data_IF_977434159248
#
_entry.id   IF_977434159248
#
_cell.length_a   1.000
_cell.length_b   1.000
_cell.length_c   1.000
_cell.angle_alpha   90.00
_cell.angle_beta   90.00
_cell.angle_gamma   90.00
#
_symmetry.space_group_name_H-M   'P 1'
#
loop_
_entity.id
_entity.type
_entity.pdbx_description
1 polymer ?
#
# COMPACT_ATOMS: atom_id res chain seq x y z
N UNK A 1 14.04 -14.50 -32.50
CA UNK A 1 12.33 -14.99 -31.54
C UNK A 1 12.46 -14.12 -30.58
N UNK A 2 11.32 -13.18 -30.07
CA UNK A 2 12.04 -12.60 -29.00
C UNK A 2 10.75 -13.24 -28.27
N UNK A 3 10.91 -13.40 -27.49
CA UNK A 3 10.50 -14.24 -25.93
C UNK A 3 9.55 -12.95 -25.59
N UNK A 4 8.21 -12.12 -26.22
CA UNK A 4 7.84 -11.00 -25.07
C UNK A 4 7.25 -11.72 -23.70
N UNK A 5 8.02 -11.43 -22.80
CA UNK A 5 7.82 -11.58 -21.61
C UNK A 5 6.37 -10.89 -21.35
N UNK A 6 5.07 -11.62 -20.96
CA UNK A 6 4.02 -11.11 -21.09
C UNK A 6 3.90 -10.37 -19.60
N UNK A 7 4.00 -9.13 -20.02
CA UNK A 7 3.91 -8.19 -18.44
C UNK A 7 2.38 -8.60 -18.10
N UNK A 8 2.84 -8.91 -16.85
CA UNK A 8 1.27 -9.09 -15.65
C UNK A 8 0.66 -8.14 -15.65
N UNK A 9 -0.73 -7.22 -16.57
CA UNK A 9 -1.17 -6.44 -16.24
C UNK A 9 -2.53 -7.00 -15.22
N UNK A 10 -2.56 -6.29 -14.40
CA UNK A 10 -3.57 -6.95 -13.55
C UNK A 10 -5.36 -5.95 -13.32
N UNK A 11 -4.98 -5.30 -14.43
CA UNK A 11 -6.54 -4.81 -15.01
C UNK A 11 -7.58 -5.61 -15.48
N UNK A 12 -6.79 -7.05 -16.08
CA UNK A 12 -7.72 -7.75 -16.67
C UNK A 12 -7.51 -9.28 -15.81
N UNK A 13 -7.18 -8.94 -14.39
CA UNK A 13 -7.61 -10.17 -13.51
C UNK A 13 -8.81 -10.28 -12.94
N UNK A 14 -9.49 -10.84 -13.36
CA UNK A 14 -11.10 -11.64 -12.85
C UNK A 14 -11.28 -11.58 -11.47
N UNK A 15 -10.49 -11.65 -10.52
CA UNK A 15 -10.05 -11.87 -8.59
C UNK A 15 -9.21 -11.09 -8.63
N UNK A 16 -9.03 -9.62 -8.40
CA UNK A 16 -8.28 -8.47 -7.48
C UNK A 16 -7.54 -9.07 -6.77
N UNK A 17 -6.32 -9.00 -6.32
CA UNK A 17 -5.99 -9.21 -4.85
C UNK A 17 -6.50 -8.97 -3.94
N UNK A 18 -6.75 -9.86 -2.60
CA UNK A 18 -7.71 -9.78 -1.41
C UNK A 18 -7.14 -8.49 -1.00
N UNK A 19 -5.50 -8.75 -1.07
CA UNK A 19 -5.17 -7.76 -0.38
C UNK A 19 -3.67 -7.65 -0.83
N UNK A 20 -3.12 -6.43 -0.48
CA UNK A 20 -1.66 -5.98 -0.98
C UNK A 20 -0.57 -5.18 0.28
N UNK A 21 0.69 -5.89 0.08
CA UNK A 21 1.41 -5.37 1.39
C UNK A 21 2.24 -3.83 0.43
N UNK A 22 2.51 -3.02 1.34
CA UNK A 22 2.67 -1.53 0.39
C UNK A 22 3.59 -0.91 1.45
N UNK A 23 4.82 -0.96 0.88
CA UNK A 23 6.09 -0.05 1.14
C UNK A 23 6.38 1.20 0.61
N UNK A 24 6.34 2.47 1.39
CA UNK A 24 6.37 3.54 0.69
C UNK A 24 7.46 4.67 1.54
N UNK A 25 8.38 5.64 0.58
CA UNK A 25 8.77 6.53 1.26
C UNK A 25 8.41 7.98 0.08
N UNK A 26 7.58 8.98 0.82
CA UNK A 26 7.16 10.03 0.38
C UNK A 26 7.69 10.99 1.23
N UNK A 27 8.03 12.39 0.35
CA UNK A 27 9.03 13.61 0.85
C UNK A 27 8.17 14.73 -0.45
N UNK A 28 7.59 16.10 0.64
CA UNK A 28 7.36 16.99 -0.64
C UNK A 28 8.85 18.16 -0.84
N UNK A 29 9.51 18.03 0.34
CA UNK A 29 10.81 18.66 0.40
C UNK A 29 11.74 18.43 -0.94
N UNK A 30 12.75 19.51 -0.90
CA UNK A 30 13.94 18.67 -1.50
C UNK A 30 13.66 17.68 -2.36
N UNK A 31 13.40 18.34 -3.54
CA UNK A 31 13.18 17.87 -5.14
C UNK A 31 11.80 16.82 -5.34
N UNK A 32 11.23 16.70 -4.25
CA UNK A 32 9.86 15.59 -4.37
C UNK A 32 10.59 13.88 -4.32
N UNK A 33 10.31 13.53 -3.61
CA UNK A 33 10.86 11.99 -3.36
C UNK A 33 9.36 10.87 -3.42
N UNK A 34 9.27 10.18 -4.24
CA UNK A 34 8.05 9.00 -3.67
C UNK A 34 8.38 8.21 -4.60
N UNK A 35 8.76 6.84 -3.76
CA UNK A 35 9.11 5.57 -4.12
C UNK A 35 9.22 4.65 -3.24
N UNK A 36 8.67 3.48 -3.52
CA UNK A 36 8.11 2.26 -2.61
C UNK A 36 7.80 0.94 -3.69
N UNK A 37 6.72 0.07 -3.15
CA UNK A 37 6.70 -1.17 -3.84
C UNK A 37 5.46 -1.83 -3.74
N UNK A 38 4.32 -2.24 -4.11
CA UNK A 38 3.21 -3.31 -4.15
C UNK A 38 3.94 -4.50 -3.91
N UNK A 39 3.17 -5.14 -2.56
CA UNK A 39 3.29 -7.15 -2.68
C UNK A 39 2.52 -7.38 -2.71
N UNK A 40 2.42 -8.34 -3.39
CA UNK A 40 1.58 -9.12 -3.84
C UNK A 40 1.33 -10.45 -3.37
N UNK A 41 1.59 -10.77 -2.44
CA UNK A 41 2.25 -11.91 -1.20
C UNK A 41 1.25 -13.50 -1.75
N UNK A 42 -0.20 -13.33 -2.53
CA UNK A 42 -0.67 -14.57 -2.40
C UNK A 42 -0.64 -14.90 -3.79
N UNK A 43 0.02 -13.86 -5.02
CA UNK A 43 0.11 -14.02 -6.11
C UNK A 43 1.40 -14.14 -6.81
N UNK A 44 2.10 -13.71 -5.65
CA UNK A 44 3.95 -13.82 -5.88
C UNK A 44 4.08 -12.73 -6.67
N UNK A 45 4.14 -11.48 -6.54
CA UNK A 45 4.81 -10.67 -7.27
C UNK A 45 4.96 -9.37 -6.57
N UNK A 46 6.10 -8.52 -6.96
CA UNK A 46 6.47 -6.94 -6.41
C UNK A 46 6.81 -6.18 -7.69
N UNK A 47 6.03 -5.01 -7.59
CA UNK A 47 5.80 -4.04 -8.29
C UNK A 47 6.22 -2.76 -7.83
N UNK A 48 7.64 -2.30 -8.08
CA UNK A 48 8.34 -1.02 -7.81
C UNK A 48 8.42 -0.37 -8.49
N UNK A 49 7.62 1.33 -7.76
CA UNK A 49 7.92 2.21 -8.44
C UNK A 49 9.11 3.09 -7.78
N UNK A 50 9.21 4.32 -8.64
CA UNK A 50 10.38 5.65 -8.35
C UNK A 50 9.76 6.94 -8.97
N UNK A 51 9.70 7.74 -8.40
CA UNK A 51 9.20 9.25 -8.66
C UNK A 51 8.01 9.04 -9.92
N UNK A 52 7.07 8.87 -9.84
CA UNK A 52 5.89 8.77 -11.02
C UNK A 52 5.87 9.76 -11.55
N UNK A 53 5.62 11.04 -11.08
CA UNK A 53 6.09 12.52 -11.33
C UNK A 53 6.65 12.53 -12.91
N UNK A 54 8.54 11.97 -12.22
CA UNK A 54 9.24 12.21 -12.97
C UNK A 54 9.20 10.86 -14.30
N UNK A 55 8.24 10.21 -14.79
CA UNK A 55 8.06 9.58 -15.85
C UNK A 55 6.80 9.94 -16.69
N UNK A 56 6.31 11.20 -16.05
CA UNK A 56 5.15 11.60 -16.62
C UNK A 56 3.86 10.26 -16.13
N UNK A 57 3.52 9.67 -15.17
CA UNK A 57 3.02 8.77 -15.11
C UNK A 57 1.87 9.16 -13.69
N UNK A 58 0.49 9.49 -14.39
CA UNK A 58 -0.37 10.17 -13.22
C UNK A 58 -0.77 9.09 -12.22
N UNK A 59 -0.09 9.54 -10.70
CA UNK A 59 -0.71 8.55 -9.68
C UNK A 59 -1.80 9.23 -8.98
N UNK A 60 -2.59 7.90 -8.93
CA UNK A 60 -4.12 8.18 -8.47
C UNK A 60 -3.71 7.97 -6.50
N UNK A 61 -4.31 9.18 -5.86
CA UNK A 61 -3.96 9.12 -4.59
C UNK A 61 -5.20 8.73 -3.78
N UNK A 62 -5.10 8.21 -3.03
CA UNK A 62 -6.13 7.78 -1.67
C UNK A 62 -6.84 9.19 -0.86
N UNK A 63 -8.18 9.05 -0.60
CA UNK A 63 -8.88 9.63 -0.17
C UNK A 63 -9.27 9.07 1.65
N UNK A 64 -9.71 10.07 2.30
CA UNK A 64 -10.06 10.05 3.72
C UNK A 64 -10.95 8.76 3.97
N UNK A 65 -11.13 7.70 4.24
CA UNK A 65 -12.14 7.18 5.06
C UNK A 65 -13.60 7.78 5.39
N UNK A 66 -13.90 8.38 6.10
CA UNK A 66 -15.00 9.35 6.49
C UNK A 66 -15.26 10.30 4.99
N UNK A 67 -16.44 9.19 4.49
CA UNK A 67 -17.01 9.96 3.77
C UNK A 67 -16.44 11.20 2.66
N UNK A 68 -15.55 11.07 1.55
CA UNK A 68 -15.30 11.62 0.88
C UNK A 68 -14.83 13.23 1.08
N UNK A 69 -14.53 13.61 2.21
CA UNK A 69 -14.27 14.84 2.51
C UNK A 69 -12.13 15.40 2.17
N UNK A 70 -12.58 15.55 0.90
CA UNK A 70 -11.16 16.46 0.10
C UNK A 70 -10.02 15.31 0.51
N UNK A 71 -8.96 15.25 -0.77
CA UNK A 71 -7.82 14.68 -1.01
C UNK A 71 -7.37 14.87 0.65
N UNK A 72 -6.79 14.53 1.44
CA UNK A 72 -6.05 15.26 2.69
C UNK A 72 -4.49 15.18 2.70
N UNK A 73 -3.53 16.05 2.88
CA UNK A 73 -2.24 16.05 2.51
C UNK A 73 -1.47 14.84 3.01
N UNK A 74 -0.54 14.10 2.17
CA UNK A 74 0.14 13.12 2.34
C UNK A 74 0.51 12.85 3.81
N UNK A 75 0.23 11.87 4.66
CA UNK A 75 1.04 11.64 5.55
C UNK A 75 0.29 12.07 7.00
N UNK A 76 -1.14 12.67 6.77
CA UNK A 76 -1.99 12.96 8.06
C UNK A 76 -3.13 11.77 7.56
N UNK A 77 -2.86 10.80 6.82
CA UNK A 77 -4.24 9.53 6.79
C UNK A 77 -3.31 8.19 7.26
N UNK A 78 -4.15 7.92 8.40
CA UNK A 78 -4.37 6.63 9.27
C UNK A 78 -5.07 5.60 8.52
N UNK A 79 -6.11 5.98 7.55
CA UNK A 79 -7.06 4.84 6.84
C UNK A 79 -7.41 5.74 5.80
N UNK A 80 -6.75 5.17 4.46
CA UNK A 80 -7.30 5.92 3.38
C UNK A 80 -8.20 4.74 2.70
N UNK A 81 -9.09 5.36 1.34
CA UNK A 81 -9.88 4.89 0.46
C UNK A 81 -9.46 4.68 -1.15
N UNK A 82 -8.83 4.26 -2.03
CA UNK A 82 -8.41 4.04 -3.29
C UNK A 82 -9.76 3.69 -4.35
N UNK A 83 -9.84 3.58 -5.05
CA UNK A 83 -10.96 2.68 -5.52
C UNK A 83 -10.13 1.45 -6.52
N UNK A 84 -10.85 0.01 -6.36
CA UNK A 84 -9.43 -1.16 -7.75
C UNK A 84 -8.75 -0.37 -8.64
N UNK A 85 -10.03 -0.04 -9.84
CA UNK A 85 -9.47 0.32 -10.93
C UNK A 85 -8.19 1.54 -10.56
N UNK A 86 -8.13 2.31 -9.45
CA UNK A 86 -7.47 3.53 -9.29
C UNK A 86 -5.73 2.94 -8.60
N UNK A 87 -5.85 2.33 -7.82
CA UNK A 87 -5.09 1.44 -7.59
C UNK A 87 -4.48 0.17 -8.74
N UNK A 88 -4.69 -0.14 -9.67
CA UNK A 88 -4.44 -1.10 -10.24
C UNK A 88 -3.60 -0.02 -11.41
N UNK A 89 -4.23 0.86 -11.49
CA UNK A 89 -3.56 1.83 -12.43
C UNK A 89 -2.04 2.11 -11.87
N UNK A 90 -2.12 2.32 -10.48
CA UNK A 90 -0.95 2.50 -10.52
C UNK A 90 -0.06 1.71 -10.37
N UNK A 91 -0.28 0.43 -10.09
CA UNK A 91 0.20 -0.92 -10.05
C UNK A 91 0.92 -1.49 -11.39
N UNK A 92 0.02 -1.40 -12.50
CA UNK A 92 0.32 -1.38 -13.75
C UNK A 92 1.25 -0.56 -14.50
N UNK A 93 1.18 0.66 -14.70
CA UNK A 93 2.43 1.38 -14.99
C UNK A 93 3.98 0.67 -14.42
N UNK A 94 4.30 0.29 -13.73
CA UNK A 94 5.99 -0.08 -13.66
C UNK A 94 5.68 -1.90 -13.43
N UNK A 95 7.36 -2.47 -13.74
CA UNK A 95 7.53 -3.67 -13.88
C UNK A 95 7.07 -4.52 -12.97
N UNK A 96 6.57 -5.79 -13.17
CA UNK A 96 7.03 -6.79 -11.86
C UNK A 96 8.04 -8.10 -11.76
N UNK A 97 7.90 -7.80 -10.82
CA UNK A 97 9.06 -9.51 -10.72
C UNK A 97 8.25 -10.13 -9.46
N UNK A 98 8.29 -11.36 -10.32
CA UNK A 98 7.67 -12.70 -9.26
C UNK A 98 8.61 -13.43 -8.46
N UNK A 99 8.11 -13.34 -7.47
CA UNK A 99 8.65 -14.37 -5.39
C UNK A 99 8.05 -15.31 -5.60
N UNK A 100 8.15 -16.19 -4.56
CA UNK A 100 7.57 -16.86 -4.17
C UNK A 100 6.36 -16.97 -3.26
N UNK A 101 4.73 -16.96 -3.36
CA UNK A 101 3.99 -17.12 -2.88
C UNK A 101 3.69 -17.40 -1.24
N UNK A 102 3.36 -16.81 -0.55
CA UNK A 102 3.86 -17.22 0.76
C UNK A 102 2.46 -16.97 1.82
N UNK A 103 1.53 -16.77 1.95
CA UNK A 103 0.05 -16.53 2.76
C UNK A 103 -0.91 -16.81 2.13
N UNK A 104 -1.07 -17.98 1.78
CA UNK A 104 -2.57 -18.80 1.52
C UNK A 104 -3.07 -19.00 2.30
N UNK A 105 -3.10 -18.77 3.89
CA UNK A 105 -3.71 -18.94 4.59
C UNK A 105 -4.11 -18.08 5.37
N UNK A 106 -4.09 -16.54 5.12
CA UNK A 106 -4.49 -15.40 5.86
C UNK A 106 -5.64 -15.21 6.00
N UNK A 107 -6.11 -14.74 7.17
CA UNK A 107 -7.61 -14.71 7.55
C UNK A 107 -7.67 -12.83 7.23
N UNK A 108 -8.10 -12.37 6.32
CA UNK A 108 -8.10 -11.02 5.87
C UNK A 108 -9.10 -10.50 7.04
N UNK A 109 -9.95 -11.15 6.97
CA UNK A 109 -11.93 -10.20 7.81
C UNK A 109 -10.66 -10.37 9.45
N UNK A 110 -9.83 -10.64 10.18
CA UNK A 110 -9.03 -11.34 11.38
C UNK A 110 -8.60 -9.83 11.34
N UNK A 111 -7.43 -10.10 10.14
CA UNK A 111 -6.37 -8.68 10.20
C UNK A 111 -6.86 -7.29 10.17
N UNK A 112 -8.07 -7.08 9.27
CA UNK A 112 -8.99 -6.34 9.01
C UNK A 112 -9.69 -5.40 11.15
N UNK A 113 -10.03 -6.93 11.46
CA UNK A 113 -10.81 -6.45 12.64
C UNK A 113 -9.97 -6.14 13.41
N UNK A 114 -8.63 -6.44 13.96
CA UNK A 114 -7.10 -6.12 14.70
C UNK A 114 -6.60 -4.58 14.24
N UNK A 115 -6.77 -4.61 12.85
CA UNK A 115 -6.45 -3.08 12.67
C UNK A 115 -6.84 -1.93 13.02
N UNK A 116 -8.55 -2.20 13.19
CA UNK A 116 -9.73 -1.36 13.26
C UNK A 116 -9.63 -0.90 14.57
N UNK A 117 -8.98 -2.33 16.01
CA UNK A 117 -9.24 -2.08 17.38
C UNK A 117 -8.06 -1.58 17.72
N UNK A 118 -7.38 -1.67 17.01
CA UNK A 118 -5.67 -1.31 17.57
C UNK A 118 -5.39 0.26 17.92
N UNK A 119 -6.47 1.01 17.21
CA UNK A 119 -6.86 2.20 16.72
C UNK A 119 -5.27 3.17 16.64
N UNK A 120 -5.11 4.29 15.70
CA UNK A 120 -3.91 4.96 15.49
C UNK A 120 -3.71 6.02 16.57
N UNK A 121 -2.36 5.76 16.95
CA UNK A 121 -2.31 7.32 17.98
C UNK A 121 -1.88 7.75 17.29
N UNK A 122 -2.59 9.03 16.70
CA UNK A 122 -2.08 10.28 15.45
C UNK A 122 -1.51 11.34 16.28
N UNK A 123 -0.30 11.39 16.57
CA UNK A 123 0.70 12.43 16.78
C UNK A 123 0.86 13.20 15.00
N UNK A 124 0.06 13.82 15.27
CA UNK A 124 -0.04 14.29 13.56
C UNK A 124 1.06 15.47 13.95
N UNK A 125 2.19 15.26 13.14
CA UNK A 125 3.59 16.03 12.72
C UNK A 125 3.66 16.37 10.97
N UNK A 126 3.46 17.37 10.58
CA UNK A 126 3.65 17.44 9.14
C UNK A 126 5.22 17.25 9.17
N UNK A 127 5.55 15.97 8.56
CA UNK A 127 6.87 16.16 8.46
C UNK A 127 7.55 16.27 7.06
N UNK A 128 8.39 17.69 6.81
CA UNK A 128 8.81 18.11 5.23
C UNK A 128 9.82 17.11 4.93
N UNK A 129 10.49 16.15 6.16
CA UNK A 129 10.98 15.27 6.13
C UNK A 129 11.33 14.51 5.13
N UNK A 130 10.46 13.89 4.49
CA UNK A 130 9.77 12.88 4.46
C UNK A 130 9.53 11.45 5.12
N UNK A 131 8.78 10.20 4.91
CA UNK A 131 8.27 9.37 6.12
C UNK A 131 8.27 8.49 5.07
N UNK A 132 8.41 7.37 5.91
CA UNK A 132 8.81 5.68 5.01
C UNK A 132 7.60 4.84 5.90
N UNK A 133 6.37 4.12 5.26
CA UNK A 133 5.23 3.79 5.74
C UNK A 133 5.49 2.66 5.26
N UNK A 134 4.60 1.56 6.23
CA UNK A 134 4.81 0.25 5.70
C UNK A 134 2.77 0.19 5.95
N UNK A 135 2.23 -0.17 4.77
CA UNK A 135 1.01 -0.42 5.16
C UNK A 135 0.41 -2.01 4.61
N UNK A 136 -0.81 -2.04 4.55
CA UNK A 136 -1.99 -3.06 4.28
C UNK A 136 -2.97 -2.80 3.43
N UNK A 137 -2.88 -2.84 2.02
CA UNK A 137 -4.36 -2.69 1.29
C UNK A 137 -5.07 -3.92 1.58
N UNK A 138 -6.23 -3.87 1.70
CA UNK A 138 -7.46 -5.19 2.35
C UNK A 138 -8.87 -4.65 0.60
N UNK A 139 -8.70 -5.34 -0.30
CA UNK A 139 -10.36 -5.19 -0.79
C UNK A 139 -11.44 -5.48 -0.16
N UNK A 140 -12.35 -4.65 -0.56
CA UNK A 140 -13.75 -4.29 -0.02
C UNK A 140 -14.64 -4.82 -1.15
N UNK A 141 -14.97 -5.98 -1.25
CA UNK A 141 -15.57 -6.34 -2.81
C UNK A 141 -17.25 -5.92 -2.72
N UNK A 142 -17.60 -5.02 -2.01
CA UNK A 142 -19.14 -4.47 -2.10
C UNK A 142 -19.28 -2.77 -2.45
N UNK A 143 -17.88 -2.38 -2.17
CA UNK A 143 -17.63 -1.13 -2.69
C UNK A 143 -16.69 -0.54 -3.44
N UNK A 144 -16.38 -1.69 -4.39
CA UNK A 144 -15.09 -1.94 -5.36
C UNK A 144 -13.81 -1.03 -4.62
N UNK A 145 -13.41 -1.07 -3.92
CA UNK A 145 -12.18 -0.46 -3.01
C UNK A 145 -11.76 -1.07 -2.54
N UNK A 146 -9.83 -0.63 -2.50
CA UNK A 146 -8.88 -1.09 -0.91
C UNK A 146 -8.95 -0.43 -0.14
N UNK A 147 -9.07 -0.32 0.97
CA UNK A 147 -9.02 0.26 2.18
C UNK A 147 -6.99 -0.03 2.64
N UNK A 148 -6.72 0.85 2.61
CA UNK A 148 -5.46 1.16 3.16
C UNK A 148 -5.61 1.15 4.66
N UNK A 149 -4.52 0.14 5.28
CA UNK A 149 -4.63 0.36 7.13
C UNK A 149 -3.25 0.31 6.99
N UNK A 150 -2.20 1.59 8.01
CA UNK A 150 -0.87 1.89 8.32
C UNK A 150 -0.73 1.10 8.70
N UNK A 151 0.52 0.00 8.76
CA UNK A 151 1.01 -0.84 9.93
C UNK A 151 2.19 0.05 10.78
N UNK A 152 2.98 1.04 9.93
CA UNK A 152 3.90 1.43 10.86
C UNK A 152 4.73 2.20 10.08
N UNK A 153 5.51 3.53 10.68
CA UNK A 153 6.02 4.97 9.91
C UNK A 153 7.23 4.61 10.44
N UNK A 154 8.20 4.94 10.06
CA UNK A 154 9.88 5.77 10.29
C UNK A 154 9.68 6.36 11.28
N UNK A 155 10.05 6.66 12.28
CA UNK A 155 10.23 7.54 13.63
C UNK A 155 9.18 7.45 15.05
N UNK A 156 8.27 5.55 14.23
CA UNK A 156 7.16 5.67 15.46
C UNK A 156 8.03 5.16 16.34
N UNK A 157 7.90 5.11 17.44
CA UNK A 157 8.93 5.16 18.65
C UNK A 157 8.13 3.48 19.80
N UNK A 158 6.57 3.40 19.27
CA UNK A 158 5.81 1.97 19.21
C UNK A 158 5.35 1.63 18.21
N UNK A 159 5.29 0.31 17.68
CA UNK A 159 4.13 -0.10 16.72
C UNK A 159 2.82 -0.26 17.29
N UNK A 160 1.87 0.92 16.80
CA UNK A 160 0.67 1.54 17.66
C UNK A 160 0.02 0.04 17.04
N UNK A 161 0.09 -0.31 16.16
CA UNK A 161 -0.58 -1.75 15.59
C UNK A 161 -0.67 -2.54 16.35
N UNK A 162 -1.23 -3.18 17.35
CA UNK A 162 -1.49 -3.99 18.45
C UNK A 162 -2.37 -5.49 17.51
N UNK A 163 -1.83 -5.28 16.50
CA UNK A 163 -3.05 -6.49 15.43
C UNK A 163 -1.83 -7.87 15.93
N UNK A 164 -2.06 -8.94 16.40
CA UNK A 164 -1.11 -10.29 16.64
C UNK A 164 -0.32 -10.83 15.09
N UNK A 165 -0.85 -9.71 14.27
CA UNK A 165 -0.43 -9.99 12.99
C UNK A 165 0.82 -9.63 12.44
N UNK A 166 1.15 -8.03 13.16
CA UNK A 166 1.81 -7.12 13.09
C UNK A 166 3.43 -7.62 12.93
N UNK A 167 3.80 -8.49 13.43
CA UNK A 167 4.99 -9.27 13.40
C UNK A 167 5.27 -9.74 12.07
N UNK A 168 4.33 -10.58 11.78
CA UNK A 168 4.45 -11.81 10.71
C UNK A 168 4.33 -10.71 9.47
N UNK A 169 3.28 -9.55 9.21
CA UNK A 169 2.82 -8.62 7.84
C UNK A 169 4.81 -7.81 7.96
N UNK A 170 5.15 -7.20 9.02
CA UNK A 170 6.24 -7.38 8.81
C UNK A 170 7.43 -7.48 8.56
N UNK A 171 7.35 -8.87 8.37
CA UNK A 171 8.56 -10.11 8.10
C UNK A 171 8.56 -9.62 6.10
N UNK A 172 7.48 -9.28 5.70
CA UNK A 172 7.58 -8.93 4.45
C UNK A 172 8.23 -7.85 3.63
N UNK A 173 8.26 -7.01 4.85
CA UNK A 173 8.97 -5.90 4.36
C UNK A 173 10.65 -5.70 4.60
N UNK A 174 11.14 -4.89 3.54
CA UNK A 174 12.81 -5.32 3.79
C UNK A 174 13.19 -4.49 5.31
N UNK A 175 14.40 -4.88 5.91
CA UNK A 175 14.77 -4.61 6.90
C UNK A 175 15.26 -3.39 6.86
N UNK A 176 14.52 -2.12 7.19
CA UNK A 176 14.93 -0.97 7.08
C UNK A 176 15.98 -0.23 8.32
#
# INVERSE_FOLDING_TARGET
MEHKKNELRLDNVVNPPSFLLHYEFFCIAWDYKHEGFFLDPVEGYISKYKNPKDLNIKWNYYYSSEEYSNPLPWGYETDGVITKKNLLENINNFKKMAIEPSMNNININLIKQSLDEAGYDHQGEMYDFGVYSFSIYIYEPTKDEYRRHLIKSYGDKSLISKSPFTSELLSYFPNT
#
